data_IF_865365950264
#
_entry.id   IF_865365950264
#
_cell.length_a   1.000
_cell.length_b   1.000
_cell.length_c   1.000
_cell.angle_alpha   90.00
_cell.angle_beta   90.00
_cell.angle_gamma   90.00
#
_symmetry.space_group_name_H-M   'P 1'
#
loop_
_entity.id
_entity.type
_entity.pdbx_description
1 polymer ?
#
# COMPACT_ATOMS: atom_id res chain seq x y z
N UNK A 1 38.32 -11.53 -43.02
CA UNK A 1 37.97 -11.14 -41.55
C UNK A 1 36.96 -12.02 -41.63
N UNK A 2 36.95 -12.73 -40.15
CA UNK A 2 35.56 -14.01 -40.08
C UNK A 2 34.80 -13.32 -38.70
N UNK A 3 33.30 -13.32 -39.48
CA UNK A 3 32.58 -12.71 -38.31
C UNK A 3 31.90 -13.56 -37.04
N UNK A 4 32.48 -14.84 -37.48
CA UNK A 4 31.85 -16.12 -36.52
C UNK A 4 32.22 -15.56 -34.86
N UNK A 5 33.25 -14.45 -34.32
CA UNK A 5 33.50 -14.70 -32.92
C UNK A 5 32.82 -14.00 -32.11
N UNK A 6 31.74 -13.50 -32.42
CA UNK A 6 30.83 -12.87 -31.35
C UNK A 6 29.80 -13.60 -31.01
N UNK A 7 30.31 -14.76 -30.25
CA UNK A 7 29.38 -15.66 -29.55
C UNK A 7 30.16 -15.52 -28.14
N UNK A 8 29.91 -14.08 -27.35
CA UNK A 8 30.06 -14.31 -26.00
C UNK A 8 28.78 -14.93 -25.02
N UNK A 9 28.97 -16.03 -24.16
CA UNK A 9 28.49 -17.05 -23.44
C UNK A 9 27.48 -15.39 -23.19
N UNK A 10 25.99 -15.85 -23.06
CA UNK A 10 25.28 -15.06 -21.78
C UNK A 10 25.68 -14.89 -20.79
N UNK A 11 25.95 -14.14 -19.79
CA UNK A 11 26.27 -13.72 -18.84
C UNK A 11 24.88 -13.95 -18.08
N UNK A 12 25.08 -15.51 -18.08
CA UNK A 12 23.92 -15.61 -17.11
C UNK A 12 23.99 -14.46 -16.18
N UNK A 13 22.86 -13.76 -15.45
CA UNK A 13 22.94 -12.66 -14.51
C UNK A 13 22.04 -13.75 -14.14
N UNK A 14 22.34 -14.00 -12.95
CA UNK A 14 22.33 -15.24 -11.43
C UNK A 14 21.46 -14.00 -11.12
N UNK A 15 20.20 -13.80 -11.03
CA UNK A 15 19.98 -13.08 -10.08
C UNK A 15 20.13 -14.08 -8.68
N UNK A 16 20.55 -12.94 -7.40
CA UNK A 16 20.78 -14.08 -6.21
C UNK A 16 19.07 -14.79 -6.13
N UNK A 17 19.00 -15.84 -5.77
CA UNK A 17 17.86 -16.65 -5.40
C UNK A 17 17.27 -15.61 -4.70
N UNK A 18 16.11 -14.80 -4.26
CA UNK A 18 15.66 -13.85 -3.70
C UNK A 18 15.77 -14.41 -2.44
N UNK A 19 16.53 -13.21 -1.06
CA UNK A 19 16.90 -13.41 -0.15
C UNK A 19 15.46 -14.46 0.48
N UNK A 20 15.03 -15.39 1.71
CA UNK A 20 13.68 -15.36 2.09
C UNK A 20 13.28 -14.07 2.61
N UNK A 21 11.87 -13.67 1.91
CA UNK A 21 11.86 -12.44 2.33
C UNK A 21 11.68 -12.15 3.90
N UNK A 22 12.50 -11.97 4.67
CA UNK A 22 12.12 -11.31 6.18
C UNK A 22 11.00 -10.76 6.60
N UNK A 23 10.24 -11.35 7.30
CA UNK A 23 8.82 -10.64 7.32
C UNK A 23 9.03 -8.98 7.96
N UNK A 24 8.63 -8.25 6.98
CA UNK A 24 8.68 -6.57 7.33
C UNK A 24 8.62 -6.75 9.17
N UNK A 25 9.52 -5.71 9.72
CA UNK A 25 9.31 -4.86 11.38
C UNK A 25 8.03 -4.42 10.86
N UNK A 26 7.42 -4.18 12.50
CA UNK A 26 6.07 -2.97 12.16
C UNK A 26 6.65 -1.72 11.89
N UNK A 27 7.93 -1.41 12.12
CA UNK A 27 8.29 0.08 11.84
C UNK A 27 8.52 0.07 10.59
N UNK A 28 8.78 -0.83 9.39
CA UNK A 28 9.00 -0.86 8.24
C UNK A 28 7.41 -0.79 7.49
N UNK A 29 6.27 -1.63 8.35
CA UNK A 29 5.05 -1.85 7.93
C UNK A 29 4.34 0.03 7.95
N UNK A 30 4.27 0.53 9.11
CA UNK A 30 3.70 1.36 9.80
C UNK A 30 4.72 2.88 8.34
N UNK A 31 5.96 2.64 8.17
CA UNK A 31 6.46 3.83 7.30
C UNK A 31 6.04 3.54 5.81
N UNK A 32 6.10 2.29 5.27
CA UNK A 32 5.20 2.19 3.82
C UNK A 32 4.06 1.95 3.81
N UNK A 33 3.05 1.80 4.90
CA UNK A 33 1.67 2.61 5.21
C UNK A 33 1.22 3.79 4.91
N UNK A 34 2.67 4.56 5.30
CA UNK A 34 2.24 5.94 4.99
C UNK A 34 2.39 6.65 3.54
N UNK A 35 3.81 5.85 3.28
CA UNK A 35 4.21 5.94 1.95
C UNK A 35 3.17 5.87 0.81
N UNK A 36 2.23 4.56 0.74
CA UNK A 36 1.02 4.02 0.14
C UNK A 36 -0.06 4.91 0.15
N UNK A 37 -0.64 5.19 1.62
CA UNK A 37 -1.67 6.07 1.98
C UNK A 37 -1.77 7.19 0.93
N UNK A 38 -0.17 8.10 1.19
CA UNK A 38 0.17 9.07 0.22
C UNK A 38 0.22 9.13 -1.52
N UNK A 39 0.30 7.67 -1.71
CA UNK A 39 0.41 7.38 -3.22
C UNK A 39 -0.99 7.12 -3.61
N UNK A 40 -1.75 6.55 -2.89
CA UNK A 40 -3.51 6.27 -2.96
C UNK A 40 -4.11 7.80 -3.58
N UNK A 41 -3.84 8.74 -2.12
CA UNK A 41 -4.41 10.14 -2.30
C UNK A 41 -3.83 11.08 -3.36
N UNK A 42 -2.64 11.10 -4.16
CA UNK A 42 -2.56 11.30 -5.57
C UNK A 42 -3.02 10.92 -6.45
N UNK A 43 -2.99 9.76 -6.39
CA UNK A 43 -3.55 8.79 -7.74
C UNK A 43 -5.34 9.41 -7.29
N UNK A 44 -5.89 8.71 -6.23
CA UNK A 44 -7.52 9.87 -6.46
C UNK A 44 -7.92 10.94 -6.88
N UNK A 45 -7.20 11.62 -6.83
CA UNK A 45 -7.29 13.55 -6.94
C UNK A 45 -6.51 13.59 -8.02
N UNK A 46 -5.94 12.43 -8.64
CA UNK A 46 -5.67 12.73 -10.41
C UNK A 46 -7.05 12.35 -10.67
N UNK A 47 -7.80 10.72 -10.94
CA UNK A 47 -8.60 10.09 -11.40
C UNK A 47 -9.96 11.03 -10.99
N UNK A 48 -10.48 11.39 -10.23
CA UNK A 48 -11.69 12.52 -9.75
C UNK A 48 -11.29 14.13 -10.35
N UNK A 49 -10.62 14.59 -10.87
CA UNK A 49 -10.55 15.78 -11.40
C UNK A 49 -10.63 15.65 -12.79
N UNK A 50 -11.00 14.73 -12.92
CA UNK A 50 -11.28 14.24 -14.79
C UNK A 50 -10.19 14.70 -16.01
N UNK A 51 -9.29 14.78 -15.02
CA UNK A 51 -7.55 15.07 -15.49
C UNK A 51 -7.18 14.10 -16.91
N UNK A 52 -8.44 12.89 -16.63
CA UNK A 52 -8.15 11.46 -17.95
C UNK A 52 -9.13 11.41 -18.85
N UNK A 53 -10.10 12.06 -18.43
CA UNK A 53 -11.86 11.76 -19.11
C UNK A 53 -11.74 12.92 -20.67
N UNK A 54 -12.15 12.19 -21.85
CA UNK A 54 -12.00 12.67 -23.02
C UNK A 54 -13.42 13.25 -22.86
N UNK A 55 -13.39 14.58 -24.36
CA UNK A 55 -14.68 14.74 -24.80
C UNK A 55 -15.72 14.25 -24.45
N UNK A 56 -15.60 13.01 -25.06
CA UNK A 56 -16.73 12.26 -25.16
C UNK A 56 -17.41 11.35 -23.54
N UNK A 57 -16.60 11.97 -22.88
CA UNK A 57 -17.11 11.32 -20.95
C UNK A 57 -16.34 10.41 -20.68
N UNK A 58 -15.68 10.04 -21.85
CA UNK A 58 -14.59 8.55 -21.38
C UNK A 58 -13.41 8.72 -20.87
N UNK A 59 -13.05 7.64 -20.18
CA UNK A 59 -11.50 7.82 -19.67
C UNK A 59 -10.37 7.55 -21.03
N UNK A 60 -9.77 8.58 -21.14
CA UNK A 60 -8.76 8.61 -22.07
C UNK A 60 -7.58 7.38 -22.42
N UNK A 61 -6.76 7.06 -22.98
CA UNK A 61 -6.09 5.79 -23.08
C UNK A 61 -5.09 5.49 -21.74
N UNK A 62 -4.38 7.43 -21.33
CA UNK A 62 -3.65 7.94 -20.59
C UNK A 62 -4.08 7.52 -18.74
N UNK A 63 -5.79 7.79 -19.01
CA UNK A 63 -6.92 7.29 -17.69
C UNK A 63 -6.69 6.21 -17.43
N UNK A 64 -6.96 5.23 -18.29
CA UNK A 64 -7.33 3.62 -18.89
C UNK A 64 -5.70 3.80 -17.76
N UNK A 65 -4.73 3.92 -18.29
CA UNK A 65 -3.14 3.41 -17.98
C UNK A 65 -3.14 3.72 -16.18
N UNK A 66 -3.44 5.00 -16.18
CA UNK A 66 -3.48 5.22 -14.74
C UNK A 66 -4.25 4.93 -13.91
N UNK A 67 -5.48 4.39 -13.91
CA UNK A 67 -6.46 3.76 -13.40
C UNK A 67 -6.06 2.12 -12.95
N UNK A 68 -5.00 1.30 -13.81
CA UNK A 68 -4.35 0.35 -13.60
C UNK A 68 -2.83 0.90 -12.13
N UNK A 69 -2.56 1.87 -12.34
CA UNK A 69 -1.60 1.88 -11.98
C UNK A 69 -2.31 2.31 -10.26
N UNK A 70 -3.18 3.32 -10.35
CA UNK A 70 -4.24 3.13 -9.22
C UNK A 70 -4.54 1.75 -8.59
N UNK A 71 -5.03 1.32 -9.07
CA UNK A 71 -5.38 0.04 -8.20
C UNK A 71 -4.22 -0.65 -8.27
N UNK A 72 -3.32 -1.05 -8.83
CA UNK A 72 -2.01 -1.92 -7.43
C UNK A 72 -1.29 -1.03 -6.96
N UNK A 73 -1.75 0.25 -6.91
CA UNK A 73 -1.37 0.89 -5.10
C UNK A 73 -2.30 0.78 -4.36
N UNK A 74 -3.31 0.75 -4.78
CA UNK A 74 -4.50 0.30 -3.92
C UNK A 74 -4.75 -1.20 -3.09
N UNK A 75 -4.73 -1.76 -4.43
CA UNK A 75 -3.95 -3.55 -4.26
C UNK A 75 -2.78 -4.00 -3.01
N UNK A 76 -2.03 -2.94 -3.86
CA UNK A 76 -0.34 -3.38 -2.44
C UNK A 76 -0.86 -2.32 -1.07
N UNK A 77 -1.67 -1.20 -0.82
CA UNK A 77 -1.73 -0.97 0.27
C UNK A 77 -2.63 -1.78 1.25
N UNK A 78 -3.44 -2.45 0.57
CA UNK A 78 -4.56 -3.58 0.92
C UNK A 78 -3.59 -4.28 1.81
N UNK A 79 -2.77 -4.83 1.28
CA UNK A 79 -2.05 -5.84 1.19
C UNK A 79 -1.21 -5.65 2.34
N UNK A 80 -0.25 -4.26 2.43
CA UNK A 80 0.71 -3.87 3.38
C UNK A 80 -0.41 -3.88 5.12
N UNK A 81 -1.49 -3.30 4.91
CA UNK A 81 -2.33 -2.94 6.07
C UNK A 81 -2.94 -4.42 6.58
N UNK A 82 -3.23 -5.48 5.80
CA UNK A 82 -3.05 -6.78 6.66
C UNK A 82 -1.93 -7.17 7.03
N UNK A 83 -0.83 -7.12 6.28
CA UNK A 83 0.37 -7.46 6.95
C UNK A 83 0.98 -6.51 8.19
N UNK A 84 0.38 -5.78 8.51
CA UNK A 84 0.52 -4.77 9.66
C UNK A 84 -0.55 -5.09 10.48
N UNK A 85 -1.70 -5.62 10.19
CA UNK A 85 -2.78 -6.15 11.10
C UNK A 85 -2.46 -7.89 11.73
N UNK A 86 -1.27 -8.41 10.70
CA UNK A 86 -0.61 -9.73 11.56
C UNK A 86 0.96 -9.78 12.36
N UNK A 87 1.35 -8.59 11.67
CA UNK A 87 2.47 -8.13 12.46
C UNK A 87 2.58 -7.87 13.98
N UNK A 88 3.25 -8.52 14.57
CA UNK A 88 3.51 -8.89 16.13
C UNK A 88 4.91 -7.94 16.70
N UNK A 89 4.26 -6.87 17.41
CA UNK A 89 4.75 -5.85 17.90
C UNK A 89 5.98 -6.43 18.95
N UNK A 90 7.12 -5.88 18.81
CA UNK A 90 8.51 -6.12 19.96
C UNK A 90 8.36 -5.10 21.42
N UNK A 91 8.04 -4.29 20.50
CA UNK A 91 8.13 -3.22 21.79
C UNK A 91 6.71 -2.34 21.64
N UNK A 92 6.49 -1.52 23.11
CA UNK A 92 5.57 -0.89 23.28
C UNK A 92 5.48 0.14 22.41
N UNK A 93 6.28 0.76 22.29
CA UNK A 93 6.20 2.20 20.97
C UNK A 93 5.56 1.42 19.43
N UNK A 94 6.22 0.00 19.19
CA UNK A 94 5.73 -0.16 17.99
C UNK A 94 4.25 -0.70 17.93
N UNK A 95 3.90 -1.54 19.23
CA UNK A 95 2.43 -1.54 19.15
C UNK A 95 1.30 -0.30 19.37
N UNK A 96 1.89 0.77 20.10
CA UNK A 96 0.89 1.94 19.90
C UNK A 96 1.44 2.54 18.05
N UNK A 97 2.75 2.46 17.42
CA UNK A 97 2.35 2.88 16.02
C UNK A 97 1.34 2.24 15.54
N UNK A 98 1.49 0.71 15.69
CA UNK A 98 0.77 -0.15 14.97
C UNK A 98 -1.01 0.01 14.90
N UNK A 99 -1.01 0.75 16.30
CA UNK A 99 -2.72 0.59 16.72
C UNK A 99 -3.28 2.16 16.01
N UNK A 100 -2.39 3.28 16.46
CA UNK A 100 -2.85 4.21 15.27
C UNK A 100 -2.91 4.38 14.05
N UNK A 101 -1.82 3.50 13.72
CA UNK A 101 -2.09 3.43 12.17
C UNK A 101 -2.82 2.70 11.36
N UNK A 102 -3.25 1.23 12.53
CA UNK A 102 -4.45 0.61 11.84
C UNK A 102 -6.16 1.80 12.21
N UNK A 103 -6.14 1.78 13.41
CA UNK A 103 -7.15 3.42 13.28
C UNK A 103 -7.12 4.41 12.65
N UNK A 104 -6.13 4.91 12.16
CA UNK A 104 -6.14 5.69 10.73
C UNK A 104 -6.94 5.68 9.29
N UNK A 105 -6.19 4.15 9.12
CA UNK A 105 -6.81 3.39 8.19
C UNK A 105 -8.24 3.01 8.25
N UNK A 106 -8.80 2.33 9.36
CA UNK A 106 -9.99 2.48 9.73
C UNK A 106 -11.32 3.45 9.58
N UNK A 107 -10.64 4.51 10.05
CA UNK A 107 -11.22 5.58 9.94
C UNK A 107 -11.28 6.24 8.99
N UNK A 108 -10.58 5.98 7.67
CA UNK A 108 -10.01 6.50 6.19
C UNK A 108 -11.37 5.35 5.48
N UNK A 109 -11.43 4.09 5.48
CA UNK A 109 -12.32 3.24 5.31
C UNK A 109 -13.78 3.04 5.14
N UNK A 110 -14.22 3.82 6.77
CA UNK A 110 -15.08 3.93 6.97
C UNK A 110 -16.27 5.51 6.75
N UNK A 111 -16.99 5.51 6.30
CA UNK A 111 -17.94 6.77 6.02
C UNK A 111 -18.14 7.65 7.25
N UNK A 112 -18.41 7.01 8.59
CA UNK A 112 -18.37 7.57 9.59
C UNK A 112 -17.65 7.21 10.98
N UNK A 113 -16.48 7.96 10.61
CA UNK A 113 -15.33 8.58 11.98
C UNK A 113 -15.50 7.88 13.28
N UNK A 114 -16.83 8.42 13.58
CA UNK A 114 -17.36 8.53 14.87
C UNK A 114 -17.71 7.04 15.16
N UNK A 115 -18.32 6.15 14.38
CA UNK A 115 -18.72 4.48 14.96
C UNK A 115 -17.15 3.64 15.01
N UNK A 116 -16.01 3.88 13.66
CA UNK A 116 -15.12 3.11 14.45
C UNK A 116 -14.04 3.81 15.47
N UNK A 117 -14.37 5.28 16.31
CA UNK A 117 -14.03 5.78 17.03
C UNK A 117 -14.49 5.09 18.30
N UNK A 118 -16.00 5.06 18.40
CA UNK A 118 -16.34 4.77 19.68
C UNK A 118 -16.35 3.18 19.63
N UNK A 119 -16.01 2.40 18.53
CA UNK A 119 -16.08 1.17 18.64
C UNK A 119 -13.84 0.72 19.30
N UNK A 120 -13.71 1.51 19.08
CA UNK A 120 -12.01 1.71 19.77
C UNK A 120 -12.30 1.92 20.75
N UNK A 121 -13.03 3.01 21.63
CA UNK A 121 -13.37 3.61 22.94
C UNK A 121 -13.55 2.71 23.70
N UNK A 122 -14.85 1.88 23.22
CA UNK A 122 -15.52 0.28 24.00
C UNK A 122 -14.70 -1.24 24.12
N UNK A 123 -13.70 -1.05 23.17
CA UNK A 123 -12.76 -1.92 22.99
C UNK A 123 -11.37 -2.24 24.11
N UNK A 124 -11.18 -0.75 24.10
CA UNK A 124 -10.22 -0.19 24.88
C UNK A 124 -10.74 -0.34 26.75
N UNK A 125 -12.09 0.34 26.99
CA UNK A 125 -12.60 0.35 28.03
C UNK A 125 -14.43 -0.93 27.98
N UNK A 126 -13.98 -2.10 28.16
CA UNK A 126 -15.08 -2.71 28.10
C UNK A 126 -16.11 -2.23 29.47
N UNK A 127 -18.01 -2.24 29.41
CA UNK A 127 -18.87 -2.25 29.87
C UNK A 127 -19.25 -0.65 30.99
N UNK A 128 -18.25 -0.10 30.29
CA UNK A 128 -18.65 1.38 30.35
C UNK A 128 -19.32 2.32 29.14
N UNK A 129 -19.71 2.00 28.48
CA UNK A 129 -20.02 2.32 26.99
C UNK A 129 -20.54 1.33 25.94
#
# INVERSE_FOLDING_TARGET
>A
MDLAAIRSPAAATVFPAAEPAFPMTVSELVQLSRAMQTLASVADSLTNRGAFTGDDGRATAAGRRFEKIATAICDEYLEVMSELRDAKPRTEREREDRSCELLAYDLNCDQDPTDVALSAVRRAFPGRY
#
